data_IF_766441591496
#
_entry.id   IF_766441591496
#
_cell.length_a   1.000
_cell.length_b   1.000
_cell.length_c   1.000
_cell.angle_alpha   90.00
_cell.angle_beta   90.00
_cell.angle_gamma   90.00
#
_symmetry.space_group_name_H-M   'P 1'
#
loop_
_entity.id
_entity.type
_entity.pdbx_description
1 polymer ?
#
# COMPACT_ATOMS: atom_id res chain seq x y z
N UNK A 1 -10.35 8.23 11.42
CA UNK A 1 -10.06 8.94 10.88
C UNK A 1 -9.93 10.11 10.49
N UNK A 2 -9.25 11.38 9.77
CA UNK A 2 -9.27 12.32 9.87
C UNK A 2 -10.53 13.40 9.01
N UNK A 3 -11.07 12.68 8.07
CA UNK A 3 -11.98 13.45 7.19
C UNK A 3 -11.99 11.81 6.12
N UNK A 4 -13.47 11.56 5.64
CA UNK A 4 -13.70 10.64 4.70
C UNK A 4 -14.59 11.71 3.55
N UNK A 5 -14.36 11.93 2.34
CA UNK A 5 -14.95 12.20 1.54
C UNK A 5 -15.76 11.03 0.19
N UNK A 6 -16.64 11.48 -0.56
CA UNK A 6 -17.60 10.92 -1.62
C UNK A 6 -17.25 11.47 -2.43
N UNK A 7 -17.04 10.78 -3.82
CA UNK A 7 -16.84 11.91 -5.61
C UNK A 7 -17.79 10.83 -6.69
N UNK A 8 -18.20 11.61 -7.08
CA UNK A 8 -18.69 10.51 -8.28
C UNK A 8 -18.55 11.13 -9.39
N UNK A 9 -17.33 12.20 -9.75
CA UNK A 9 -17.10 12.40 -11.48
C UNK A 9 -15.32 13.09 -11.21
N UNK A 10 -14.66 13.43 -11.75
CA UNK A 10 -13.12 14.10 -11.70
C UNK A 10 -13.12 15.11 -11.68
N UNK A 11 -14.34 16.55 -11.85
CA UNK A 11 -14.59 17.58 -11.47
C UNK A 11 -14.84 17.67 -9.58
N UNK A 12 -15.13 16.81 -8.83
CA UNK A 12 -15.57 16.85 -7.76
C UNK A 12 -14.41 15.99 -6.84
N UNK A 13 -13.74 15.12 -7.32
CA UNK A 13 -12.51 14.74 -7.05
C UNK A 13 -11.61 16.23 -6.99
N UNK A 14 -11.14 16.79 -8.23
CA UNK A 14 -10.45 17.35 -8.12
C UNK A 14 -10.33 18.83 -7.25
N UNK A 15 -12.11 19.22 -7.17
CA UNK A 15 -12.27 20.11 -6.25
C UNK A 15 -11.89 19.58 -4.86
N UNK A 16 -12.18 18.61 -4.24
CA UNK A 16 -11.96 18.05 -2.81
C UNK A 16 -10.54 17.66 -2.61
N UNK A 17 -9.38 17.82 -4.08
CA UNK A 17 -7.97 17.94 -3.58
C UNK A 17 -7.63 18.94 -3.35
N UNK A 18 -8.03 20.46 -4.22
CA UNK A 18 -8.15 21.83 -4.21
C UNK A 18 -8.13 22.28 -2.55
N UNK A 19 -9.35 21.65 -1.98
CA UNK A 19 -10.09 21.61 -0.69
C UNK A 19 -9.25 21.61 0.54
N UNK A 20 -8.71 20.47 0.43
CA UNK A 20 -7.37 20.05 0.98
C UNK A 20 -6.39 20.12 0.87
N UNK A 21 -5.74 20.59 -0.23
CA UNK A 21 -4.69 21.68 -0.07
C UNK A 21 -4.97 22.88 -0.42
N UNK A 22 -5.86 23.32 0.06
CA UNK A 22 -6.21 25.01 0.79
C UNK A 22 -5.20 25.49 1.47
N UNK A 23 -5.16 24.62 2.81
CA UNK A 23 -4.69 25.00 4.12
C UNK A 23 -3.30 24.62 4.26
N UNK A 24 -2.62 25.70 5.38
CA UNK A 24 -1.61 25.64 5.71
C UNK A 24 -0.72 23.77 5.93
N UNK A 25 0.15 23.59 5.28
CA UNK A 25 0.67 22.02 5.20
C UNK A 25 1.82 22.41 5.64
N UNK A 26 2.47 21.36 6.49
CA UNK A 26 4.25 20.94 6.76
C UNK A 26 4.90 20.34 5.53
N UNK A 27 3.83 19.83 4.96
CA UNK A 27 4.36 19.22 3.51
C UNK A 27 3.42 18.45 2.65
N UNK A 28 3.47 18.79 1.15
CA UNK A 28 2.78 18.08 0.46
C UNK A 28 2.02 16.48 0.64
N UNK A 29 0.95 16.46 0.58
CA UNK A 29 -0.44 15.41 0.60
C UNK A 29 0.10 14.02 -0.43
N UNK A 30 0.29 12.87 0.41
CA UNK A 30 0.38 11.76 -0.27
C UNK A 30 -0.84 11.06 -0.61
N UNK A 31 -0.79 10.46 -1.86
CA UNK A 31 -1.76 9.71 -2.37
C UNK A 31 -1.64 7.85 -2.93
N UNK A 32 -2.72 7.15 -2.42
CA UNK A 32 -2.58 5.70 -2.52
C UNK A 32 -4.09 5.20 -2.96
N UNK A 33 -4.17 4.71 -4.21
CA UNK A 33 -5.19 4.37 -5.06
C UNK A 33 -5.34 2.56 -4.26
N UNK A 34 -6.67 2.39 -3.43
CA UNK A 34 -7.12 0.99 -3.61
C UNK A 34 -8.50 1.06 -4.41
N UNK A 35 -8.76 -0.07 -5.54
CA UNK A 35 -9.88 -1.05 -5.96
C UNK A 35 -11.31 -1.55 -5.33
N UNK A 36 -10.81 -1.06 -4.01
CA UNK A 36 -11.89 -1.53 -2.73
C UNK A 36 -11.85 -1.05 -1.61
N UNK A 37 -12.84 0.10 -1.54
CA UNK A 37 -12.99 0.60 0.07
C UNK A 37 -12.77 0.02 1.40
N UNK A 38 -12.78 -1.14 1.00
CA UNK A 38 -13.12 -2.15 2.52
C UNK A 38 -11.47 -2.40 2.47
N UNK A 39 -10.56 -2.49 1.92
CA UNK A 39 -9.57 -2.61 2.14
C UNK A 39 -8.54 -1.88 2.78
N UNK A 40 -7.84 -1.99 3.79
CA UNK A 40 -6.78 -1.31 4.58
C UNK A 40 -5.49 -0.96 4.32
N UNK A 41 -4.80 0.00 4.84
CA UNK A 41 -2.94 0.35 4.31
C UNK A 41 -2.66 -1.05 4.70
N UNK A 42 -2.53 -2.44 4.16
CA UNK A 42 -1.77 -2.79 4.70
C UNK A 42 -0.56 -3.90 3.63
N UNK A 43 0.98 -4.10 4.00
CA UNK A 43 2.17 -4.43 3.29
C UNK A 43 1.47 -5.90 2.43
N UNK A 44 2.42 -5.82 1.40
CA UNK A 44 2.51 -7.02 0.75
C UNK A 44 2.55 -8.31 1.56
N UNK A 45 3.43 -8.64 1.99
CA UNK A 45 3.75 -9.39 3.18
C UNK A 45 3.05 -9.90 3.82
N UNK A 46 2.32 -9.06 4.32
CA UNK A 46 1.22 -8.89 5.67
C UNK A 46 -0.07 -9.85 4.63
N UNK A 47 -0.51 -9.50 3.77
CA UNK A 47 -1.35 -10.16 2.97
C UNK A 47 -1.38 -11.44 2.73
N UNK A 48 -0.17 -12.18 2.76
CA UNK A 48 -0.03 -13.39 2.58
C UNK A 48 0.62 -13.84 4.31
N UNK A 49 -0.47 -14.21 4.95
CA UNK A 49 -0.34 -14.82 5.94
C UNK A 49 -1.40 -16.06 6.27
N UNK A 50 -0.83 -16.80 7.20
CA UNK A 50 -2.06 -18.20 7.61
C UNK A 50 -2.04 -18.55 9.38
N UNK A 51 -3.06 -18.37 9.58
CA UNK A 51 -3.19 -19.23 11.11
C UNK A 51 -3.03 -20.71 11.11
N UNK A 52 -2.22 -20.95 12.12
CA UNK A 52 -2.02 -22.59 11.65
C UNK A 52 -2.26 -23.31 13.36
N UNK A 53 -2.76 -22.89 14.32
CA UNK A 53 -2.88 -23.02 15.32
C UNK A 53 -4.09 -21.92 16.16
N UNK A 54 -4.62 -22.62 16.48
CA UNK A 54 -6.11 -21.77 17.44
C UNK A 54 -5.19 -21.60 18.77
N UNK A 55 -5.70 -20.75 19.66
CA UNK A 55 -5.51 -19.82 20.91
C UNK A 55 -5.42 -20.90 22.31
N UNK A 56 -5.82 -22.39 21.90
CA UNK A 56 -5.68 -23.76 23.10
C UNK A 56 -4.53 -24.33 22.35
N UNK A 57 -3.83 -24.03 20.90
CA UNK A 57 -2.80 -24.43 20.42
C UNK A 57 -3.56 -26.17 19.54
N UNK A 58 -4.36 -25.70 19.06
CA UNK A 58 -5.66 -26.69 18.29
C UNK A 58 -4.72 -26.39 16.73
N UNK A 59 -3.78 -27.12 15.88
CA UNK A 59 -3.53 -27.03 14.50
C UNK A 59 -5.06 -26.95 14.03
N UNK A 60 -4.63 -25.70 13.23
CA UNK A 60 -5.92 -25.33 11.73
C UNK A 60 -5.92 -25.98 10.57
N UNK A 61 -6.41 -26.85 9.86
CA UNK A 61 -6.17 -27.55 8.49
C UNK A 61 -7.83 -27.33 7.70
N UNK A 62 -7.57 -26.85 6.63
CA UNK A 62 -6.47 -26.24 6.05
C UNK A 62 -5.68 -25.12 6.77
N UNK A 63 -4.58 -24.60 7.01
CA UNK A 63 -4.23 -23.53 7.53
C UNK A 63 -5.36 -21.95 6.79
N UNK A 64 -6.04 -21.21 7.54
CA UNK A 64 -6.99 -19.87 6.70
C UNK A 64 -5.60 -19.04 6.92
N UNK A 65 -6.08 -18.34 6.19
CA UNK A 65 -5.55 -16.38 5.65
C UNK A 65 -5.63 -15.99 6.90
N UNK A 66 -5.26 -15.42 7.35
CA UNK A 66 -5.24 -14.56 8.87
C UNK A 66 -5.58 -13.18 8.16
N UNK A 67 -6.78 -12.10 9.29
CA UNK A 67 -6.60 -11.04 8.88
C UNK A 67 -6.29 -10.59 10.32
N UNK A 68 -5.54 -9.35 9.87
CA UNK A 68 -4.33 -8.98 10.94
C UNK A 68 -4.78 -8.51 12.16
N UNK A 69 -6.33 -8.02 12.53
CA UNK A 69 -6.52 -7.43 13.50
C UNK A 69 -6.79 -8.38 14.66
N UNK A 70 -6.38 -9.76 14.42
CA UNK A 70 -6.58 -11.33 15.14
C UNK A 70 -6.66 -11.05 16.37
N UNK A 71 -7.83 -10.66 17.38
CA UNK A 71 -8.00 -10.61 18.67
C UNK A 71 -7.44 -12.16 19.25
N UNK A 72 -7.85 -13.17 18.63
CA UNK A 72 -8.21 -14.68 19.02
C UNK A 72 -6.99 -15.58 19.80
N UNK A 73 -5.77 -15.08 19.27
CA UNK A 73 -4.18 -14.95 20.50
C UNK A 73 -4.36 -16.17 19.80
N UNK A 74 -4.74 -16.21 18.27
CA UNK A 74 -3.46 -17.67 17.42
C UNK A 74 -2.16 -17.74 17.38
N UNK A 75 -2.02 -18.33 16.65
CA UNK A 75 -0.26 -18.45 16.15
C UNK A 75 -1.16 -18.14 14.60
N UNK A 76 0.00 -17.17 14.10
CA UNK A 76 -0.01 -16.89 12.55
C UNK A 76 1.60 -17.05 11.84
N UNK A 77 1.76 -17.17 10.62
CA UNK A 77 3.04 -17.61 10.06
C UNK A 77 2.74 -16.63 9.11
N UNK A 78 3.59 -15.65 8.63
CA UNK A 78 3.71 -15.16 7.35
C UNK A 78 4.94 -15.44 6.71
N UNK A 79 4.66 -14.91 5.06
CA UNK A 79 6.24 -15.01 3.98
C UNK A 79 7.10 -14.33 4.60
N UNK A 80 8.25 -15.13 4.48
CA UNK A 80 9.68 -14.58 4.93
C UNK A 80 10.66 -13.51 4.06
N UNK A 81 9.75 -12.01 4.42
CA UNK A 81 10.45 -10.83 3.26
C UNK A 81 11.46 -10.83 3.81
N UNK A 82 12.75 -11.11 4.56
CA UNK A 82 14.05 -10.92 4.45
C UNK A 82 14.58 -11.91 3.40
N UNK A 83 13.67 -13.65 2.87
CA UNK A 83 14.08 -14.45 1.86
C UNK A 83 13.47 -14.08 0.46
N UNK A 84 12.53 -13.56 0.52
CA UNK A 84 11.97 -12.93 -0.93
C UNK A 84 12.78 -11.94 -1.20
N UNK A 85 13.14 -11.09 -0.38
CA UNK A 85 14.54 -9.46 -1.02
C UNK A 85 15.54 -10.31 -1.14
N UNK A 86 16.34 -10.96 -0.35
CA UNK A 86 17.75 -11.79 -0.99
C UNK A 86 17.49 -12.54 -2.39
N UNK A 87 16.74 -13.76 -2.35
CA UNK A 87 15.88 -14.21 -4.05
C UNK A 87 16.09 -13.22 -5.08
N UNK A 88 14.96 -11.91 -4.46
CA UNK A 88 14.99 -11.11 -5.94
C UNK A 88 17.01 -10.27 -5.81
N UNK A 89 17.35 -10.14 -5.30
CA UNK A 89 18.69 -9.97 -5.15
C UNK A 89 19.54 -10.47 -6.17
N UNK A 90 19.53 -11.59 -5.97
CA UNK A 90 20.21 -12.76 -6.77
C UNK A 90 19.68 -13.06 -8.08
N UNK A 91 18.26 -13.25 -8.25
CA UNK A 91 18.12 -13.07 -9.38
C UNK A 91 17.69 -11.90 -10.45
N UNK A 92 18.02 -10.49 -9.96
CA UNK A 92 17.68 -9.13 -10.82
C UNK A 92 19.51 -8.34 -10.75
N UNK A 93 20.34 -8.79 -9.81
CA UNK A 93 21.63 -8.45 -10.42
C UNK A 93 22.21 -8.44 -11.36
N UNK A 94 21.83 -9.29 -12.46
CA UNK A 94 22.52 -9.22 -13.51
C UNK A 94 21.93 -8.80 -15.10
N UNK A 95 20.36 -8.41 -14.35
CA UNK A 95 19.17 -8.27 -15.05
C UNK A 95 18.84 -6.03 -14.66
N UNK A 96 19.46 -5.98 -14.36
CA UNK A 96 19.31 -4.48 -14.29
C UNK A 96 20.10 -3.35 -15.57
N UNK A 97 19.47 -3.37 -16.42
CA UNK A 97 20.34 -2.59 -17.77
C UNK A 97 19.92 -1.16 -17.88
N UNK A 98 18.39 -0.73 -17.17
CA UNK A 98 17.91 0.64 -17.75
C UNK A 98 17.41 1.38 -16.38
N UNK A 99 18.21 1.08 -15.54
CA UNK A 99 17.94 1.41 -14.36
C UNK A 99 18.93 2.07 -13.51
N UNK A 100 19.29 2.87 -12.30
CA UNK A 100 20.37 2.50 -11.51
C UNK A 100 20.57 1.99 -10.63
N UNK A 101 21.14 1.25 -10.30
CA UNK A 101 21.62 -0.05 -9.24
C UNK A 101 21.32 0.35 -7.65
N UNK A 102 20.27 -0.03 -7.43
CA UNK A 102 20.52 -0.10 -5.93
C UNK A 102 21.56 -0.38 -4.69
N UNK A 103 21.96 0.81 -4.27
CA UNK A 103 23.43 0.84 -3.31
C UNK A 103 22.84 0.08 -1.78
N UNK A 104 21.58 0.50 -1.43
CA UNK A 104 21.18 -0.42 0.00
C UNK A 104 20.17 -0.80 0.08
N UNK A 105 19.77 -1.63 1.17
CA UNK A 105 18.92 -2.40 1.09
C UNK A 105 17.39 -1.82 1.28
N UNK A 106 17.31 -0.81 1.87
CA UNK A 106 15.83 -0.19 1.64
C UNK A 106 15.23 0.33 -0.15
N UNK A 107 16.78 0.56 -0.82
CA UNK A 107 16.51 0.95 -2.28
C UNK A 107 15.92 -0.43 -2.93
N UNK A 108 16.90 -1.12 -2.22
CA UNK A 108 16.41 -3.19 -3.24
C UNK A 108 14.95 -3.58 -3.01
N UNK A 109 14.62 -2.66 -1.76
CA UNK A 109 13.07 -2.89 -1.12
C UNK A 109 11.99 -1.96 -2.05
N UNK A 110 12.49 -0.87 -2.18
CA UNK A 110 11.69 0.17 -3.30
C UNK A 110 11.65 -0.96 -4.59
N UNK A 111 12.81 -1.52 -5.40
CA UNK A 111 12.82 -2.28 -6.20
C UNK A 111 11.97 -2.99 -6.32
N UNK A 112 11.83 -3.87 -5.27
CA UNK A 112 11.57 -5.21 -5.36
C UNK A 112 9.73 -5.09 -5.03
N UNK A 113 9.51 -4.31 -4.53
CA UNK A 113 8.27 -3.25 -4.52
C UNK A 113 7.30 -2.94 -5.33
N UNK A 114 8.23 -2.43 -6.26
CA UNK A 114 7.65 -1.41 -7.46
C UNK A 114 7.30 -2.48 -8.58
N UNK A 115 8.44 -3.72 -8.57
CA UNK A 115 7.82 -4.83 -9.41
C UNK A 115 7.08 -5.96 -9.14
N UNK A 116 6.07 -5.40 -7.56
CA UNK A 116 5.38 -6.54 -7.80
C UNK A 116 5.49 -7.45 -6.60
N UNK A 117 7.15 -7.37 -6.02
CA UNK A 117 7.35 -8.39 -5.20
C UNK A 117 6.36 -7.99 -3.39
N UNK A 118 5.93 -9.21 -2.89
CA UNK A 118 5.49 -8.41 -1.76
C UNK A 118 6.54 -8.27 -0.45
N UNK A 119 6.56 -6.71 -0.06
CA UNK A 119 7.28 -6.06 0.96
C UNK A 119 6.38 -5.72 2.15
N UNK A 120 7.49 -5.47 2.89
CA UNK A 120 7.02 -4.53 3.89
C UNK A 120 6.56 -3.19 3.37
N UNK A 121 6.70 -2.77 2.39
CA UNK A 121 6.59 -1.67 2.18
C UNK A 121 5.02 -0.74 1.28
N UNK A 122 4.55 0.04 1.34
CA UNK A 122 3.44 0.89 0.67
C UNK A 122 3.97 1.83 -0.22
N UNK A 123 3.27 1.50 -1.36
CA UNK A 123 3.40 2.34 -2.76
C UNK A 123 2.60 3.62 -2.11
N UNK A 124 2.75 4.97 -2.22
CA UNK A 124 2.04 6.31 -2.37
C UNK A 124 2.77 6.93 -3.52
N UNK A 125 1.82 8.37 -3.97
CA UNK A 125 2.46 9.04 -5.00
C UNK A 125 2.33 10.37 -4.86
N UNK A 126 2.63 11.04 -5.01
CA UNK A 126 2.60 12.82 -4.62
C UNK A 126 1.85 12.90 -5.76
N UNK A 127 1.21 12.58 -6.98
CA UNK A 127 0.35 12.71 -8.33
C UNK A 127 -1.41 12.22 -7.56
N UNK A 128 -2.42 13.06 -6.96
CA UNK A 128 -3.41 12.73 -7.14
C UNK A 128 -3.94 12.22 -7.85
N UNK A 129 -4.09 12.64 -9.61
CA UNK A 129 -4.50 11.82 -10.41
C UNK A 129 -3.97 10.43 -10.65
N UNK A 130 -2.74 10.00 -10.14
CA UNK A 130 -2.14 8.97 -10.52
C UNK A 130 -2.40 8.14 -9.29
N UNK A 131 -3.17 8.31 -8.34
CA UNK A 131 -3.48 7.91 -6.98
C UNK A 131 -4.86 7.79 -7.28
N UNK A 132 -6.08 8.06 -8.27
CA UNK A 132 -6.90 7.87 -8.02
C UNK A 132 -7.08 6.98 -9.63
N UNK A 133 -6.26 7.29 -10.61
CA UNK A 133 -5.84 6.30 -12.02
C UNK A 133 -5.48 4.66 -11.48
N UNK A 134 -4.71 4.37 -10.01
CA UNK A 134 -4.68 2.98 -9.35
C UNK A 134 -5.88 2.62 -8.69
N UNK A 135 -6.66 3.58 -7.97
CA UNK A 135 -7.85 3.46 -7.21
C UNK A 135 -8.73 2.66 -7.87
N UNK A 136 -8.76 3.12 -9.31
CA UNK A 136 -9.93 3.03 -10.50
C UNK A 136 -10.23 1.74 -11.41
N UNK A 137 -8.66 1.61 -11.66
CA UNK A 137 -7.54 0.99 -13.32
C UNK A 137 -8.10 -0.46 -13.43
N UNK A 138 -8.49 -1.04 -12.22
CA UNK A 138 -9.13 -2.52 -12.42
C UNK A 138 -9.59 -2.75 -11.37
N UNK A 139 -11.54 -2.11 -11.79
CA UNK A 139 -12.34 -1.94 -11.78
C UNK A 139 -12.86 -2.95 -12.38
N UNK A 140 -13.96 -3.87 -12.63
CA UNK A 140 -14.48 -4.25 -13.71
C UNK A 140 -15.91 -3.30 -14.84
N UNK A 141 -15.77 -2.50 -14.81
CA UNK A 141 -16.36 -1.44 -15.71
C UNK A 141 -17.41 -2.38 -16.54
N UNK A 142 -17.33 -3.45 -17.20
CA UNK A 142 -18.52 -4.56 -17.27
C UNK A 142 -19.89 -4.50 -16.56
N UNK A 143 -19.44 -4.55 -15.55
CA UNK A 143 -20.58 -5.00 -14.39
C UNK A 143 -21.32 -3.42 -14.26
N UNK A 144 -22.74 -3.66 -13.87
CA UNK A 144 -23.33 -2.45 -13.85
C UNK A 144 -23.69 -2.42 -12.12
N UNK A 145 -23.05 -1.41 -11.89
CA UNK A 145 -23.12 -1.39 -10.49
C UNK A 145 -23.99 -0.09 -9.83
N UNK A 146 -25.23 -0.22 -9.23
CA UNK A 146 -25.95 0.34 -8.56
C UNK A 146 -24.85 1.59 -7.37
N UNK A 147 -25.23 2.70 -7.74
CA UNK A 147 -25.08 3.92 -6.85
C UNK A 147 -25.23 3.86 -4.94
N UNK A 148 -24.49 3.90 -4.14
CA UNK A 148 -24.53 3.74 -3.09
C UNK A 148 -25.49 4.45 -2.26
N UNK A 149 -26.67 4.27 -1.65
CA UNK A 149 -27.77 4.59 -0.87
C UNK A 149 -27.29 5.36 0.08
N UNK A 150 -27.87 6.78 0.38
CA UNK A 150 -27.33 7.49 1.84
C UNK A 150 -27.19 6.89 3.26
N UNK A 151 -28.22 5.62 3.60
CA UNK A 151 -27.62 4.53 4.35
C UNK A 151 -26.33 3.86 4.49
N UNK A 152 -25.91 3.91 3.08
CA UNK A 152 -24.41 2.95 3.27
C UNK A 152 -23.49 3.87 2.71
N UNK A 153 -23.46 5.42 2.63
CA UNK A 153 -22.89 6.30 2.50
C UNK A 153 -22.81 7.05 3.71
N UNK A 154 -23.47 7.30 5.01
CA UNK A 154 -23.80 7.98 6.12
C UNK A 154 -23.50 7.38 7.19
N UNK A 155 -22.66 7.58 8.16
CA UNK A 155 -23.29 6.84 9.62
C UNK A 155 -23.94 7.88 10.39
N UNK A 156 -24.61 7.29 11.07
CA UNK A 156 -25.90 7.73 11.90
C UNK A 156 -25.45 9.09 12.61
N UNK A 157 -24.55 9.90 11.80
CA UNK A 157 -24.21 11.45 13.02
C UNK A 157 -24.33 12.37 11.09
N UNK A 158 -24.43 11.51 10.25
CA UNK A 158 -24.38 12.27 8.55
C UNK A 158 -22.93 12.63 7.96
N UNK A 159 -22.06 11.91 8.65
CA UNK A 159 -20.72 12.06 8.60
C UNK A 159 -20.76 10.70 7.19
N UNK A 160 -19.91 11.02 6.15
CA UNK A 160 -19.56 9.71 5.52
C UNK A 160 -18.69 8.32 6.30
N UNK A 161 -19.59 7.35 5.74
CA UNK A 161 -18.52 5.76 6.21
C UNK A 161 -17.34 5.71 5.52
N UNK A 162 -16.84 5.56 6.38
CA UNK A 162 -15.04 5.20 5.95
C UNK A 162 -14.93 3.90 4.83
N UNK A 163 -16.24 2.72 5.57
CA UNK A 163 -16.32 1.24 4.37
C UNK A 163 -17.38 1.38 4.05
N UNK A 164 -16.80 1.94 2.39
CA UNK A 164 -18.70 1.28 1.36
C UNK A 164 -18.06 0.52 0.65
N UNK A 165 -19.83 -0.50 0.72
CA UNK A 165 -18.89 -1.55 -0.32
C UNK A 165 -19.38 -0.65 -1.90
N UNK A 166 -19.00 -1.30 -2.81
CA UNK A 166 -19.27 -0.62 -4.15
C UNK A 166 -19.04 0.79 -3.97
N UNK A 167 -17.87 0.41 -4.16
CA UNK A 167 -16.77 1.92 -3.95
C UNK A 167 -14.95 2.01 -3.72
N UNK A 168 -14.64 2.29 -4.83
CA UNK A 168 -12.98 2.20 -4.85
C UNK A 168 -12.35 2.92 -4.10
N UNK A 169 -11.39 3.75 -3.13
CA UNK A 169 -10.74 4.62 -2.45
C UNK A 169 -9.47 5.39 -2.99
N UNK A 170 -9.33 6.67 -2.77
CA UNK A 170 -8.03 7.13 -2.64
C UNK A 170 -7.67 7.45 -0.69
N UNK A 171 -6.51 6.65 -0.24
CA UNK A 171 -6.20 7.29 0.77
C UNK A 171 -4.95 8.76 0.71
N UNK A 172 -5.53 9.24 1.84
CA UNK A 172 -4.48 10.72 1.69
C UNK A 172 -3.59 11.06 2.96
N UNK A 173 -2.55 10.88 2.74
CA UNK A 173 -1.84 11.33 4.40
C UNK A 173 -0.76 12.85 4.31
N UNK A 174 -0.48 13.10 5.56
CA UNK A 174 0.34 13.97 5.12
C UNK A 174 1.98 12.99 5.65
N UNK A 175 2.62 13.02 4.94
CA UNK A 175 3.77 12.03 5.44
C UNK A 175 4.79 12.53 6.42
N UNK A 176 5.18 13.84 6.76
CA UNK A 176 5.53 14.56 7.75
C UNK A 176 5.30 14.37 9.24
N UNK A 177 3.89 14.44 9.21
CA UNK A 177 2.87 14.43 10.40
C UNK A 177 3.29 13.05 10.82
N UNK A 178 2.93 11.97 9.77
CA UNK A 178 3.16 10.14 10.15
C UNK A 178 4.20 10.26 11.02
N UNK A 179 5.39 11.07 10.29
CA UNK A 179 7.06 10.26 10.69
C UNK A 179 7.13 11.46 12.44
N UNK A 180 6.56 12.24 12.34
CA UNK A 180 6.77 12.73 13.49
C UNK A 180 6.10 12.22 14.85
N UNK A 181 5.12 11.69 14.42
CA UNK A 181 3.96 10.63 15.25
C UNK A 181 5.26 9.26 15.94
N UNK A 182 5.66 8.74 14.43
CA UNK A 182 6.11 7.44 14.45
C UNK A 182 7.85 7.50 15.18
N UNK A 183 8.56 8.48 15.04
CA UNK A 183 9.44 9.32 15.61
C UNK A 183 9.40 9.67 17.42
N UNK A 184 8.20 9.78 17.41
CA UNK A 184 7.98 11.18 18.52
C UNK A 184 8.90 12.10 18.49
N UNK A 185 9.16 12.40 17.31
CA UNK A 185 9.88 14.00 16.89
C UNK A 185 9.30 15.22 16.16
N UNK A 186 8.56 15.22 17.34
CA UNK A 186 8.08 17.19 16.68
C UNK A 186 8.63 18.01 15.82
N UNK A 187 9.99 18.10 16.54
CA UNK A 187 11.03 19.27 15.27
C UNK A 187 11.52 18.44 14.19
N UNK A 188 11.38 17.47 13.61
CA UNK A 188 11.08 16.68 12.33
C UNK A 188 10.57 17.65 11.60
N UNK A 189 11.44 18.28 10.38
CA UNK A 189 11.14 19.05 9.46
C UNK A 189 11.34 18.65 8.15
N UNK A 190 11.61 17.39 7.79
CA UNK A 190 11.75 16.38 6.39
C UNK A 190 11.47 15.43 6.51
N UNK A 191 10.73 14.66 5.40
CA UNK A 191 10.45 13.26 5.26
C UNK A 191 11.96 12.90 4.99
N UNK A 192 12.44 11.64 5.61
CA UNK A 192 13.33 10.39 5.65
C UNK A 192 13.23 10.66 3.91
N UNK A 193 14.62 10.27 3.16
CA UNK A 193 15.11 10.26 1.97
C UNK A 193 16.09 8.84 2.02
N UNK A 194 15.93 7.69 1.16
CA UNK A 194 16.59 6.45 0.81
C UNK A 194 18.00 6.63 0.71
N UNK A 195 17.99 7.64 -0.71
CA UNK A 195 19.21 8.02 -0.37
C UNK A 195 20.31 8.73 0.44
N UNK A 196 19.39 10.01 0.87
CA UNK A 196 20.37 10.77 1.84
C UNK A 196 20.60 10.44 3.78
N UNK A 197 18.96 9.44 3.53
CA UNK A 197 18.92 9.41 4.97
C UNK A 197 18.95 7.49 5.69
N UNK A 198 19.83 6.92 4.21
CA UNK A 198 19.48 5.68 4.48
C UNK A 198 20.00 4.74 5.98
N UNK A 199 21.19 5.16 6.08
CA UNK A 199 21.56 4.75 7.90
C UNK A 199 20.72 5.18 9.26
N UNK A 200 19.93 6.29 8.98
CA UNK A 200 18.90 6.67 9.86
C UNK A 200 17.68 5.52 9.91
N UNK A 201 17.02 5.43 8.29
CA UNK A 201 15.80 4.51 8.02
C UNK A 201 16.93 2.50 8.76
N UNK A 202 17.95 2.62 8.17
CA UNK A 202 18.13 1.06 8.58
C UNK A 202 18.25 0.70 10.21
N UNK A 203 19.21 1.82 11.19
CA UNK A 203 18.66 1.83 11.94
C UNK A 203 17.11 1.72 12.84
N UNK A 204 16.42 2.67 12.45
CA UNK A 204 14.80 2.48 13.13
C UNK A 204 13.81 0.98 12.51
N UNK A 205 14.41 0.61 10.98
CA UNK A 205 13.67 -0.64 10.84
C UNK A 205 14.00 -2.03 11.66
N UNK A 206 15.12 -1.48 13.06
CA UNK A 206 15.69 -2.50 13.94
C UNK A 206 14.10 -2.67 15.19
N UNK A 207 13.37 -1.56 14.81
CA UNK A 207 12.98 -0.91 16.21
C UNK A 207 11.37 -1.62 15.74
N UNK A 208 10.70 -1.66 16.85
CA UNK A 208 8.42 -1.87 16.39
C UNK A 208 8.13 -0.68 16.73
N UNK A 209 8.68 0.63 15.83
CA UNK A 209 8.32 1.78 16.31
C UNK A 209 7.14 2.38 15.27
N UNK A 210 6.60 1.73 14.49
CA UNK A 210 5.32 1.94 13.51
C UNK A 210 5.74 1.56 12.09
N UNK A 211 5.08 2.76 11.36
CA UNK A 211 5.03 3.03 9.86
C UNK A 211 5.44 4.41 10.16
N UNK A 212 6.52 4.49 9.15
CA UNK A 212 7.77 5.44 8.94
C UNK A 212 7.53 6.20 7.13
N UNK A 213 7.34 7.14 6.87
CA UNK A 213 7.04 7.61 5.46
C UNK A 213 8.58 8.50 5.08
N UNK A 214 9.19 7.69 3.78
CA UNK A 214 10.44 7.96 3.37
C UNK A 214 10.33 8.21 1.62
N UNK A 215 11.22 9.31 1.13
CA UNK A 215 11.15 9.10 -0.20
C UNK A 215 11.73 8.44 -1.39
N UNK A 216 11.43 7.68 -2.23
CA UNK A 216 12.19 6.62 -2.67
C UNK A 216 13.11 7.47 -4.08
N UNK A 217 13.99 6.20 -4.61
CA UNK A 217 15.47 6.95 -5.27
C UNK A 217 14.55 7.10 -6.34
N UNK A 218 14.77 8.30 -7.60
CA UNK A 218 14.45 8.65 -8.61
C UNK A 218 15.16 7.67 -10.13
N UNK A 219 15.30 6.54 -9.47
CA UNK A 219 16.40 5.95 -10.61
C UNK A 219 16.07 4.90 -11.49
N UNK A 220 14.71 5.03 -11.40
CA UNK A 220 13.27 4.44 -12.00
C UNK A 220 12.60 4.95 -13.02
N UNK A 221 12.20 5.06 -13.97
CA UNK A 221 11.34 6.12 -15.05
C UNK A 221 9.97 5.50 -14.87
N UNK A 222 9.90 4.70 -14.34
CA UNK A 222 8.09 4.39 -14.10
C UNK A 222 8.14 4.95 -12.67
N UNK A 223 8.94 4.52 -11.77
CA UNK A 223 8.55 5.40 -10.31
C UNK A 223 8.20 7.36 -10.30
N UNK A 224 9.50 7.48 -11.11
CA UNK A 224 9.72 8.93 -11.63
C UNK A 224 8.57 9.70 -12.13
N UNK A 225 7.47 8.65 -13.12
CA UNK A 225 6.52 8.69 -13.50
C UNK A 225 5.24 8.72 -12.62
N UNK A 226 4.92 7.57 -11.82
CA UNK A 226 4.49 7.68 -10.77
C UNK A 226 4.75 8.47 -9.61
N UNK A 227 5.52 9.46 -9.63
CA UNK A 227 6.04 10.29 -8.79
C UNK A 227 6.05 9.30 -6.92
N UNK A 228 6.53 8.06 -7.21
CA UNK A 228 6.22 7.27 -6.10
C UNK A 228 7.21 7.69 -4.63
N UNK A 229 6.23 7.47 -3.70
CA UNK A 229 7.33 7.45 -2.54
C UNK A 229 6.46 6.17 -1.76
N UNK A 230 6.90 6.13 -0.27
CA UNK A 230 7.26 4.89 0.47
C UNK A 230 6.51 5.08 2.28
N UNK A 231 5.87 3.97 2.37
CA UNK A 231 6.18 3.86 3.92
C UNK A 231 6.51 2.42 4.04
N UNK A 232 7.32 2.03 5.22
CA UNK A 232 8.28 1.31 5.97
C UNK A 232 7.03 1.10 7.25
N UNK A 233 6.08 -0.34 7.14
CA UNK A 233 6.01 -0.61 7.95
C UNK A 233 6.82 -1.79 9.03
N UNK A 234 7.12 -1.36 10.55
CA UNK A 234 8.34 -1.68 11.36
C UNK A 234 8.13 -3.20 11.29
N UNK A 235 9.43 -3.98 11.13
CA UNK A 235 9.48 -5.64 11.98
C UNK A 235 8.23 -5.78 13.58
N UNK A 236 7.63 -6.79 13.24
CA UNK A 236 6.61 -7.20 14.69
C UNK A 236 5.44 -6.31 15.11
N UNK A 237 5.83 -5.23 14.20
CA UNK A 237 4.16 -4.65 14.45
C UNK A 237 3.32 -5.60 12.97
N UNK A 238 2.35 -5.42 13.59
CA UNK A 238 1.25 -6.61 12.57
C UNK A 238 0.17 -5.82 12.46
N UNK A 239 0.07 -4.65 12.99
CA UNK A 239 -1.06 -3.74 12.63
C UNK A 239 -1.12 -2.72 11.51
N UNK A 240 -1.75 -2.46 10.86
CA UNK A 240 -1.90 -1.59 9.51
C UNK A 240 -1.60 -0.33 9.70
N UNK A 241 -1.47 0.39 8.80
CA UNK A 241 -1.13 2.51 9.02
C UNK A 241 -2.54 2.71 9.33
N UNK A 242 -3.46 2.27 8.86
CA UNK A 242 -5.06 2.96 9.36
C UNK A 242 -5.75 2.64 10.53
N UNK A 243 -4.92 1.33 10.92
CA UNK A 243 -5.71 0.69 12.29
C UNK A 243 -4.83 1.68 13.59
N UNK A 244 -3.63 1.88 13.51
CA UNK A 244 -3.27 2.50 14.94
C UNK A 244 -3.90 4.05 14.75
N UNK A 245 -4.38 4.23 15.94
CA UNK A 245 -5.27 5.44 16.62
C UNK A 245 -4.69 6.28 16.30
N UNK A 246 -2.95 6.63 16.84
CA UNK A 246 -2.08 7.71 16.64
C UNK A 246 -2.17 7.83 15.43
N UNK A 247 -2.31 7.33 14.26
CA UNK A 247 -2.63 7.64 12.67
C UNK A 247 -3.56 7.85 12.38
N UNK A 248 -4.59 7.62 12.52
CA UNK A 248 -6.50 7.94 11.89
C UNK A 248 -6.57 9.20 12.32
N UNK A 249 -5.83 10.04 12.68
CA UNK A 249 -6.01 11.52 12.55
C UNK A 249 -5.21 12.65 11.59
N UNK A 250 -4.55 11.42 10.96
CA UNK A 250 -3.21 11.99 10.00
C UNK A 250 -4.10 11.34 8.67
N UNK A 251 -5.19 10.43 8.23
CA UNK A 251 -5.54 9.96 7.13
C UNK A 251 -6.97 10.16 6.94
N UNK A 252 -7.22 10.87 5.66
CA UNK A 252 -8.05 11.33 4.71
C UNK A 252 -8.14 10.67 3.95
N UNK A 253 -9.53 10.41 4.04
CA UNK A 253 -9.88 9.09 2.74
C UNK A 253 -10.93 9.43 1.49
N UNK A 254 -11.11 9.28 0.17
CA UNK A 254 -11.83 9.67 -0.99
C UNK A 254 -12.32 8.55 -1.34
N UNK A 255 -13.60 8.13 -1.30
CA UNK A 255 -14.33 7.15 -1.54
C UNK A 255 -15.06 7.61 -3.32
N UNK A 256 -14.85 6.73 -3.80
CA UNK A 256 -15.08 6.60 -5.70
C UNK A 256 -15.83 5.24 -6.06
N UNK A 257 -17.39 5.61 -6.11
CA UNK A 257 -18.42 4.93 -5.95
C UNK A 257 -18.02 3.92 -7.59
N UNK A 258 -17.92 2.78 -7.56
CA UNK A 258 -18.05 1.63 -9.06
C UNK A 258 -18.25 2.09 -9.89
N UNK A 259 -20.25 2.99 -9.94
CA UNK A 259 -20.95 3.08 -10.70
C UNK A 259 -20.09 4.78 -11.97
N UNK A 260 -19.50 5.11 -11.21
CA UNK A 260 -18.76 6.28 -11.53
C UNK A 260 -17.67 6.08 -12.52
N UNK A 261 -16.74 4.94 -12.24
CA UNK A 261 -15.38 4.72 -12.62
C UNK A 261 -15.48 4.70 -14.24
N UNK A 262 -16.57 4.38 -14.88
CA UNK A 262 -16.51 4.16 -16.08
C UNK A 262 -16.08 5.64 -17.14
N UNK A 263 -16.50 6.69 -16.59
CA UNK A 263 -16.90 7.98 -16.76
C UNK A 263 -15.48 8.28 -16.62
N UNK A 264 -15.01 8.19 -15.43
CA UNK A 264 -14.02 9.52 -14.56
C UNK A 264 -12.48 8.27 -15.32
N UNK A 265 -12.58 7.18 -15.55
CA UNK A 265 -11.49 6.24 -16.64
C UNK A 265 -11.61 6.85 -17.60
N UNK A 266 -12.65 6.98 -18.53
CA UNK A 266 -12.55 8.21 -19.51
C UNK A 266 -11.80 9.58 -19.63
N UNK A 267 -12.46 10.17 -18.89
CA UNK A 267 -11.54 11.46 -18.70
C UNK A 267 -9.77 11.09 -18.59
N UNK A 268 -9.48 10.48 -17.37
CA UNK A 268 -8.46 9.86 -17.10
C UNK A 268 -7.07 9.75 -18.29
N UNK A 269 -7.51 8.63 -19.00
CA UNK A 269 -7.15 8.36 -20.28
C UNK A 269 -7.33 9.48 -21.42
N UNK A 270 -7.97 10.61 -21.24
CA UNK A 270 -8.03 11.73 -22.35
C UNK A 270 -7.06 12.18 -22.14
N UNK A 271 -6.24 12.28 -20.71
CA UNK A 271 -4.96 13.35 -19.72
C UNK A 271 -4.02 12.21 -20.12
N UNK A 272 -4.05 11.45 -21.17
CA UNK A 272 -2.87 10.24 -21.02
C UNK A 272 -2.20 9.49 -19.31
N UNK A 273 -3.28 9.52 -18.90
CA UNK A 273 -3.51 8.50 -17.75
C UNK A 273 -3.82 6.93 -18.31
N UNK A 274 -2.53 6.33 -18.90
CA UNK A 274 -3.33 4.75 -19.07
C UNK A 274 -2.10 3.99 -18.45
N UNK A 275 -2.44 2.67 -18.81
CA UNK A 275 -1.54 1.20 -18.73
C UNK A 275 -0.35 1.61 -18.98
N UNK A 276 -0.03 1.73 -20.00
CA UNK A 276 1.14 2.22 -20.67
C UNK A 276 1.97 3.23 -20.65
N UNK A 277 1.29 4.64 -20.10
CA UNK A 277 1.76 5.83 -20.01
C UNK A 277 2.06 5.82 -18.24
N UNK A 278 1.83 5.02 -17.66
CA UNK A 278 1.92 4.74 -16.10
C UNK A 278 3.38 3.78 -15.73
N UNK A 279 2.99 2.64 -16.50
CA UNK A 279 4.10 1.17 -16.05
C UNK A 279 4.66 1.33 -17.15
N UNK A 280 5.17 1.55 -18.39
CA UNK A 280 5.87 1.48 -19.78
C UNK A 280 5.62 0.44 -20.13
N UNK A 281 4.50 -0.64 -20.20
CA UNK A 281 4.69 -2.20 -20.61
C UNK A 281 4.97 -2.86 -19.18
N UNK A 282 4.96 -4.01 -19.45
CA UNK A 282 5.74 -5.47 -18.66
C UNK A 282 6.86 -5.48 -18.71
N UNK A 283 7.96 -5.39 -17.86
CA UNK A 283 9.70 -5.56 -18.12
C UNK A 283 9.79 -6.73 -17.66
N UNK A 284 10.71 -7.31 -17.89
CA UNK A 284 12.02 -8.93 -17.34
C UNK A 284 11.72 -8.77 -16.12
N UNK A 285 11.76 -7.88 -15.35
CA UNK A 285 11.78 -7.65 -13.66
C UNK A 285 10.20 -7.69 -12.94
N UNK A 286 9.13 -7.11 -13.96
CA UNK A 286 7.63 -7.89 -13.42
C UNK A 286 7.86 -9.37 -13.47
N UNK A 287 8.28 -10.02 -14.38
CA UNK A 287 8.21 -11.56 -14.84
C UNK A 287 9.26 -12.48 -13.94
N UNK A 288 10.13 -11.66 -13.20
CA UNK A 288 11.22 -12.26 -12.32
C UNK A 288 10.39 -12.10 -10.85
N UNK A 289 9.80 -10.79 -10.74
CA UNK A 289 9.27 -10.63 -9.28
C UNK A 289 8.18 -11.48 -8.90
N UNK A 290 7.03 -11.82 -10.01
CA UNK A 290 6.02 -13.09 -10.33
C UNK A 290 6.64 -14.45 -10.17
N UNK A 291 7.41 -14.53 -10.83
CA UNK A 291 7.97 -16.36 -10.42
C UNK A 291 8.81 -15.88 -9.03
N UNK A 292 9.83 -15.08 -8.18
CA UNK A 292 10.15 -15.78 -7.10
C UNK A 292 9.04 -15.38 -6.08
N UNK A 293 7.90 -14.53 -6.30
CA UNK A 293 6.51 -14.52 -5.55
C UNK A 293 6.19 -16.33 -5.32
N UNK A 294 5.63 -16.64 -6.61
CA UNK A 294 5.12 -17.51 -6.82
C UNK A 294 5.82 -18.77 -6.41
N UNK A 295 7.06 -19.49 -6.78
CA UNK A 295 8.06 -20.02 -6.16
C UNK A 295 8.35 -19.99 -4.27
N UNK A 296 8.50 -18.88 -3.66
CA UNK A 296 8.47 -19.13 -2.60
C UNK A 296 7.27 -19.13 -1.38
N UNK A 297 6.08 -18.74 -2.19
CA UNK A 297 4.92 -18.63 -1.89
C UNK A 297 4.69 -20.09 -1.68
N UNK A 298 4.99 -20.71 -2.73
CA UNK A 298 4.52 -22.89 -3.10
C UNK A 298 5.66 -23.16 -1.49
N UNK A 299 6.85 -23.06 -1.89
CA UNK A 299 7.33 -23.70 -0.60
C UNK A 299 7.11 -23.53 0.76
N UNK A 300 6.70 -22.26 1.20
CA UNK A 300 5.96 -21.62 2.31
C UNK A 300 4.95 -22.01 2.51
N UNK A 301 3.85 -22.59 1.58
CA UNK A 301 2.57 -23.12 1.77
C UNK A 301 3.08 -24.50 2.50
N UNK A 302 4.34 -25.36 1.21
CA UNK A 302 4.47 -26.48 1.31
C UNK A 302 5.23 -26.63 2.91
N UNK A 303 5.97 -25.62 3.29
CA UNK A 303 6.30 -25.35 4.84
C UNK A 303 5.90 -26.04 5.89
N UNK A 304 4.46 -24.66 5.57
CA UNK A 304 3.59 -25.15 6.41
C UNK A 304 2.77 -26.36 6.98
N UNK A 305 2.55 -26.81 5.35
CA UNK A 305 1.86 -28.23 5.73
C UNK A 305 2.96 -29.02 6.18
N UNK A 306 4.08 -29.45 5.54
CA UNK A 306 4.92 -30.15 6.60
C UNK A 306 5.33 -29.72 8.24
N UNK A 307 5.94 -28.95 8.28
CA UNK A 307 5.96 -28.62 9.95
C UNK A 307 4.71 -28.98 10.85
N UNK A 308 3.82 -28.60 10.21
CA UNK A 308 2.76 -28.86 10.82
C UNK A 308 2.00 -30.58 10.96
N UNK A 309 2.79 -31.07 10.61
CA UNK A 309 2.19 -32.67 10.20
C UNK A 309 1.01 -33.04 9.55
N UNK A 310 0.78 -32.16 8.56
CA UNK A 310 -0.52 -32.12 7.79
C UNK A 310 -0.56 -33.53 6.74
N UNK A 311 -0.92 -34.75 7.45
CA UNK A 311 -1.40 -35.78 6.67
C UNK A 311 -2.87 -35.72 6.25
#
# INVERSE_FOLDING_TARGET
>A
MKEVFYVKNLEEYITTIRELNSGTHTHKYWYRGQNNSLFGLTPGVFREAYVVEDKFGNKINPPRRANFYNPNGEKVIMLPANRLLSEFKKKVKDKICDIIEPQNDIQWLELAQHYGLPTLLLDWTTDPLVGLYFAISTVDTSIDYTEPTDKTLFDGENEYSEQIENCASVWVMNPLEVNKITFNDVFQSKVLNSQHDFGRIQEEQKYPIGTFCFEGMKGNPRIVRQSGNFTYTCHKITQTLDFLAAYQNELIKINIPYSSVKTILKDLNNLDLTDESIYFGRSVLDEVSSSIRDEILQEFYTSILREFDIR
#
